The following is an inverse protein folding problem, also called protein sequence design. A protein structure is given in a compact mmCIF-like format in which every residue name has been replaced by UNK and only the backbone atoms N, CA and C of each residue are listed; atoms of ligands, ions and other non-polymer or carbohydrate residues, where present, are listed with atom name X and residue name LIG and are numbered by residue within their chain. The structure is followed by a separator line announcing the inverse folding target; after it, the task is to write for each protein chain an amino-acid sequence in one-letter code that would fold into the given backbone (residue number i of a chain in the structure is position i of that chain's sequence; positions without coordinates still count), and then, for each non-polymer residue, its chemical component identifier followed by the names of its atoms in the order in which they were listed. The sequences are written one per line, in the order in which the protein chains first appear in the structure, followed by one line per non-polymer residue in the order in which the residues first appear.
data_IF_039302740864
#
_entry.id   IF_039302740864
#
_cell.length_a   1.000
_cell.length_b   1.000
_cell.length_c   1.000
_cell.angle_alpha   90.00
_cell.angle_beta   90.00
_cell.angle_gamma   90.00
#
_symmetry.space_group_name_H-M   'P 1'
#
loop_
_entity.id
_entity.type
_entity.pdbx_description
1 polymer ?
#
# COMPACT_ATOMS: atom_id res chain seq x y z
N UNK A 1 7.20 3.09 -0.22
CA UNK A 1 5.94 3.22 0.52
C UNK A 1 5.10 1.92 -0.15
N UNK A 2 4.92 1.25 0.41
CA UNK A 2 3.72 0.36 -0.87
C UNK A 2 3.03 1.01 -1.08
N UNK A 3 2.40 1.36 -2.71
CA UNK A 3 1.38 2.02 -2.90
C UNK A 3 0.31 1.13 -3.02
N UNK A 4 -0.78 1.33 -2.10
CA UNK A 4 -1.88 0.73 -1.64
C UNK A 4 -2.94 1.84 -2.54
N UNK A 5 -3.01 1.67 -4.17
CA UNK A 5 -3.75 1.85 -5.04
C UNK A 5 -4.60 0.57 -5.34
N UNK A 6 -6.28 0.52 -4.55
CA UNK A 6 -6.82 -0.85 -5.15
C UNK A 6 -7.88 -0.37 -7.14
N UNK A 7 -7.38 -1.61 -7.71
CA UNK A 7 -8.30 -1.00 -8.81
C UNK A 7 -9.00 -2.31 -8.69
N UNK A 8 -10.87 -1.67 -8.51
CA UNK A 8 -11.82 -2.86 -7.97
C UNK A 8 -13.27 -2.62 -9.68
N UNK A 9 -13.51 -3.75 -9.71
CA UNK A 9 -14.53 -3.57 -10.59
C UNK A 9 -16.07 -4.66 -10.03
N UNK A 10 -17.43 -4.06 -10.58
CA UNK A 10 -18.54 -4.56 -9.95
C UNK A 10 -18.40 -6.35 -9.98
N UNK A 11 -18.68 -7.17 -8.55
CA UNK A 11 -18.56 -9.22 -8.80
C UNK A 11 -19.25 -9.24 -10.13
N UNK A 12 -20.16 -8.61 -10.48
CA UNK A 12 -21.02 -9.89 -11.39
C UNK A 12 -20.40 -9.64 -12.87
N UNK A 13 -20.03 -8.03 -13.32
CA UNK A 13 -19.35 -8.26 -14.16
C UNK A 13 -18.28 -8.93 -14.17
N UNK A 14 -17.36 -8.81 -13.09
CA UNK A 14 -16.16 -10.12 -13.39
C UNK A 14 -16.58 -11.62 -13.40
N UNK A 15 -17.65 -11.76 -12.70
CA UNK A 15 -18.42 -13.11 -12.66
C UNK A 15 -18.81 -13.53 -14.13
N UNK A 16 -19.61 -12.93 -15.17
CA UNK A 16 -19.78 -12.89 -16.41
C UNK A 16 -18.35 -12.73 -16.91
N UNK A 17 -17.54 -12.46 -16.66
CA UNK A 17 -16.72 -13.26 -17.65
C UNK A 17 -15.83 -14.39 -18.30
N UNK A 18 -15.78 -14.87 -18.94
CA UNK A 18 -14.86 -15.40 -20.28
C UNK A 18 -14.12 -15.67 -19.13
N UNK A 19 -13.66 -17.35 -18.95
CA UNK A 19 -11.77 -17.96 -18.10
C UNK A 19 -10.72 -17.07 -18.38
N UNK A 20 -10.83 -17.16 -20.02
CA UNK A 20 -9.52 -16.30 -20.62
C UNK A 20 -9.23 -15.00 -20.16
N UNK A 21 -10.30 -14.39 -19.94
CA UNK A 21 -9.99 -12.43 -20.15
C UNK A 21 -9.97 -12.39 -18.39
N UNK A 22 -10.70 -13.26 -17.41
CA UNK A 22 -10.75 -12.99 -16.05
C UNK A 22 -9.37 -13.29 -15.37
N UNK A 23 -8.46 -14.67 -16.52
CA UNK A 23 -7.04 -14.39 -15.98
C UNK A 23 -6.39 -13.48 -17.02
N UNK A 24 -6.45 -12.71 -17.90
CA UNK A 24 -5.89 -11.70 -18.61
C UNK A 24 -5.66 -11.00 -17.40
N UNK A 25 -6.98 -10.93 -16.91
CA UNK A 25 -6.80 -8.90 -16.33
C UNK A 25 -6.94 -9.71 -14.67
N UNK A 26 -6.17 -10.72 -14.26
CA UNK A 26 -5.85 -10.94 -13.50
C UNK A 26 -4.33 -10.73 -13.04
N UNK A 27 -3.81 -11.59 -14.59
CA UNK A 27 -2.30 -11.59 -14.51
C UNK A 27 -1.30 -10.16 -14.77
N UNK A 28 -1.88 -9.64 -15.66
CA UNK A 28 -1.62 -8.65 -16.26
C UNK A 28 -1.90 -6.78 -15.27
N UNK A 29 -3.11 -7.18 -14.13
CA UNK A 29 -3.02 -6.60 -12.82
C UNK A 29 -1.94 -6.54 -11.47
N UNK A 30 -1.42 -7.43 -11.88
CA UNK A 30 0.00 -8.00 -10.73
C UNK A 30 0.84 -7.53 -11.64
N UNK A 31 0.99 -7.38 -13.23
CA UNK A 31 2.35 -6.89 -13.55
C UNK A 31 2.46 -5.60 -14.00
N UNK A 32 0.95 -4.88 -14.07
CA UNK A 32 0.64 -3.72 -13.46
C UNK A 32 1.19 -2.75 -12.14
N UNK A 33 0.88 -3.73 -10.86
CA UNK A 33 1.48 -3.60 -9.75
C UNK A 33 2.72 -3.72 -9.63
N UNK A 34 3.67 -4.49 -10.02
CA UNK A 34 4.80 -4.62 -10.12
C UNK A 34 5.86 -3.14 -10.58
N UNK A 35 5.16 -3.20 -12.08
CA UNK A 35 5.67 -2.10 -12.97
C UNK A 35 5.36 -0.60 -11.68
N UNK A 36 4.24 -0.12 -11.77
CA UNK A 36 4.21 0.91 -11.25
C UNK A 36 4.52 1.22 -9.68
N UNK A 37 4.91 0.10 -9.11
CA UNK A 37 6.08 0.30 -7.52
C UNK A 37 7.45 0.80 -8.54
N UNK A 38 7.92 0.80 -8.93
CA UNK A 38 9.25 0.85 -9.55
C UNK A 38 9.19 2.48 -9.92
N UNK A 39 8.04 2.63 -10.75
CA UNK A 39 8.04 3.96 -11.52
C UNK A 39 7.73 5.06 -10.04
N UNK A 40 6.91 4.47 -9.16
CA UNK A 40 6.39 5.75 -8.13
C UNK A 40 7.84 5.40 -7.25
N UNK A 41 8.20 4.59 -6.73
CA UNK A 41 9.66 4.75 -6.02
C UNK A 41 10.44 5.80 -6.89
N UNK A 42 10.60 6.05 -7.83
CA UNK A 42 11.57 6.88 -8.64
C UNK A 42 10.95 8.35 -8.20
N UNK A 43 9.91 8.29 -9.04
CA UNK A 43 8.88 9.22 -9.16
C UNK A 43 9.16 10.41 -7.39
N UNK A 44 8.96 9.21 -6.39
CA UNK A 44 8.75 10.24 -4.99
C UNK A 44 10.06 10.49 -4.88
N UNK A 45 10.79 9.68 -5.36
CA UNK A 45 12.68 10.65 -4.66
C UNK A 45 12.61 12.04 -5.61
N UNK A 46 12.36 11.91 -6.83
CA UNK A 46 12.36 13.03 -7.95
C UNK A 46 11.47 14.00 -7.17
N UNK A 47 10.44 13.91 -6.98
CA UNK A 47 9.71 14.69 -6.62
C UNK A 47 10.03 15.31 -5.18
N UNK A 48 10.61 14.98 -4.10
CA UNK A 48 10.86 15.03 -2.82
C UNK A 48 12.09 16.24 -3.29
N UNK A 49 12.96 16.06 -4.31
CA UNK A 49 14.49 16.41 -4.80
C UNK A 49 13.70 18.05 -5.54
N UNK A 50 12.62 17.57 -6.21
CA UNK A 50 12.26 19.15 -6.93
C UNK A 50 11.51 20.02 -5.80
N UNK A 51 10.84 19.41 -4.85
CA UNK A 51 10.37 20.51 -3.60
C UNK A 51 11.18 21.43 -2.93
N UNK A 52 12.67 20.44 -2.83
CA UNK A 52 13.48 21.36 -2.00
C UNK A 52 14.13 22.38 -2.91
N UNK A 53 14.61 21.89 -4.06
CA UNK A 53 14.68 22.82 -5.08
C UNK A 53 13.85 24.31 -5.07
N UNK A 54 12.67 23.77 -5.00
CA UNK A 54 11.58 24.80 -4.83
C UNK A 54 11.21 25.70 -3.72
N UNK A 55 12.92 25.44 -2.58
CA UNK A 55 12.72 25.98 -1.29
C UNK A 55 11.86 25.51 -0.10
N UNK A 56 11.37 24.11 -0.23
CA UNK A 56 10.45 23.54 0.73
C UNK A 56 11.70 22.38 2.01
N UNK A 57 10.91 23.06 3.25
CA UNK A 57 12.14 22.20 4.30
C UNK A 57 11.57 21.21 4.65
N UNK A 58 12.44 20.30 4.29
CA UNK A 58 11.95 18.45 5.53
C UNK A 58 12.58 18.88 6.93
N UNK A 59 11.78 18.06 7.25
CA UNK A 59 11.77 18.25 8.98
C UNK A 59 11.71 16.63 9.30
N UNK A 60 13.02 15.81 9.76
CA UNK A 60 13.03 15.13 10.53
C UNK A 60 12.03 14.60 11.92
N UNK A 61 11.50 13.88 12.35
CA UNK A 61 10.91 13.67 13.23
C UNK A 61 11.00 12.31 13.88
N UNK A 62 11.09 12.27 15.06
CA UNK A 62 11.18 11.01 15.80
C UNK A 62 9.37 10.13 15.47
N UNK A 63 9.62 9.01 14.30
CA UNK A 63 8.32 8.51 14.03
C UNK A 63 7.51 7.42 15.18
N UNK A 64 8.70 7.70 15.98
CA UNK A 64 7.99 6.37 17.06
C UNK A 64 7.13 7.03 17.86
N UNK A 65 7.45 8.17 18.34
CA UNK A 65 6.21 9.09 18.74
C UNK A 65 4.83 9.33 18.50
N UNK A 66 5.19 9.57 16.87
CA UNK A 66 3.68 9.16 16.23
C UNK A 66 2.78 7.89 16.36
N UNK A 67 3.75 7.03 15.96
CA UNK A 67 3.70 5.25 16.08
C UNK A 67 2.98 5.45 17.62
N UNK A 68 3.71 5.72 18.75
CA UNK A 68 2.42 5.46 19.99
C UNK A 68 1.60 6.65 20.36
N UNK A 69 1.75 7.52 19.28
CA UNK A 69 0.40 8.80 19.22
C UNK A 69 -0.89 7.75 18.62
N UNK A 70 -0.80 7.14 17.83
CA UNK A 70 -1.76 6.26 17.08
C UNK A 70 -2.23 4.89 17.53
N UNK A 71 -1.47 4.47 18.62
CA UNK A 71 -1.74 2.93 18.99
C UNK A 71 -2.94 2.71 19.36
N UNK A 72 -3.91 4.01 20.28
CA UNK A 72 -4.99 3.57 20.41
C UNK A 72 -6.49 3.77 19.72
N UNK A 73 -6.23 3.84 18.65
CA UNK A 73 -6.89 4.30 17.20
C UNK A 73 -7.38 2.61 16.67
N UNK A 74 -6.46 1.58 16.87
CA UNK A 74 -6.66 0.23 16.30
C UNK A 74 -7.63 -0.80 17.48
N UNK A 75 -7.67 0.02 18.13
CA UNK A 75 -8.73 -0.30 19.56
C UNK A 75 -10.17 -0.04 19.46
N UNK A 76 -10.27 1.56 18.33
CA UNK A 76 -11.93 2.16 17.77
C UNK A 76 -12.27 1.83 16.89
N UNK A 77 -11.69 0.56 16.20
CA UNK A 77 -12.49 0.16 15.14
C UNK A 77 -13.67 -1.09 15.53
N UNK A 78 -14.87 -1.03 15.60
CA UNK A 78 -15.84 -2.36 16.19
C UNK A 78 -15.87 -3.12 14.84
N UNK A 79 -15.61 -2.28 14.03
CA UNK A 79 -15.96 -3.37 12.53
C UNK A 79 -14.64 -4.61 12.44
N UNK A 80 -13.76 -4.35 13.21
CA UNK A 80 -12.52 -5.15 12.24
C UNK A 80 -12.97 -6.28 13.31
N UNK A 81 -12.24 -7.48 12.42
CA UNK A 81 -12.27 -9.16 13.33
C UNK A 81 -11.39 -8.85 14.28
N UNK A 82 -12.00 -9.40 15.91
CA UNK A 82 -10.94 -9.54 16.96
C UNK A 82 -9.76 -10.14 16.31
N UNK A 83 -8.84 -9.07 16.64
CA UNK A 83 -7.22 -9.49 16.78
C UNK A 83 -6.56 -9.52 15.13
N UNK A 84 -7.34 -8.51 14.69
CA UNK A 84 -7.11 -8.27 13.18
C UNK A 84 -5.28 -7.04 12.89
N UNK A 85 -5.55 -6.62 14.09
CA UNK A 85 -4.06 -5.49 13.63
C UNK A 85 -2.96 -6.41 14.45
N UNK A 86 -2.86 -7.27 15.29
CA UNK A 86 -1.70 -7.93 15.61
C UNK A 86 -1.59 -9.31 14.57
N UNK A 87 -2.71 -9.43 14.11
CA UNK A 87 -2.12 -10.40 12.64
C UNK A 87 -1.88 -9.90 11.24
N UNK A 88 -2.00 -8.57 11.33
CA UNK A 88 -1.11 -8.27 10.19
C UNK A 88 0.11 -7.44 10.50
N UNK A 89 0.34 -7.32 11.83
CA UNK A 89 1.94 -6.74 11.96
C UNK A 89 2.74 -8.33 12.16
N UNK A 90 2.49 -9.74 12.82
CA UNK A 90 2.73 -10.81 12.66
C UNK A 90 2.71 -10.76 11.12
N UNK A 91 1.72 -11.17 10.13
CA UNK A 91 1.86 -11.19 8.57
C UNK A 91 3.05 -10.10 8.00
N UNK A 92 3.47 -8.74 8.96
CA UNK A 92 4.67 -7.88 8.61
C UNK A 92 6.24 -8.30 8.71
N UNK A 93 6.08 -8.85 10.01
CA UNK A 93 7.56 -9.58 10.49
C UNK A 93 7.65 -10.44 9.47
N UNK A 94 6.97 -11.58 9.11
CA UNK A 94 7.12 -12.49 8.31
C UNK A 94 7.41 -12.65 7.01
N UNK A 95 6.82 -11.47 6.57
CA UNK A 95 7.36 -11.21 5.04
C UNK A 95 8.71 -11.31 4.73
N UNK A 96 9.21 -12.04 3.78
CA UNK A 96 9.80 -11.97 2.85
C UNK A 96 10.69 -10.73 2.64
N UNK A 97 11.94 -10.35 3.10
CA UNK A 97 12.33 -8.76 3.05
C UNK A 97 12.94 -9.24 1.83
N UNK A 98 12.50 -8.42 0.72
CA UNK A 98 12.93 -8.23 -0.34
C UNK A 98 14.67 -7.37 -0.51
N UNK A 99 14.94 -8.11 -1.25
CA UNK A 99 16.60 -8.05 -1.59
C UNK A 99 17.02 -6.52 -2.41
#
# INVERSE_FOLDING_TARGET
MKVMSIWVTGTGMMEELPEDLERILSETSEEAARYTHAITELEEKEALETFKNEGMTVHEVDQELFREAVEPFYDSMPSWSPGLYEHVLELMEERPKED
#
